data_IF_763314886936
#
_entry.id   IF_763314886936
#
_cell.length_a   1.000
_cell.length_b   1.000
_cell.length_c   1.000
_cell.angle_alpha   90.00
_cell.angle_beta   90.00
_cell.angle_gamma   90.00
#
_symmetry.space_group_name_H-M   'P 1'
#
loop_
_entity.id
_entity.type
_entity.pdbx_description
1 polymer ?
#
# COMPACT_ATOMS: atom_id res chain seq x y z
N UNK A 1 17.49 15.35 -11.78
CA UNK A 1 16.63 14.55 -10.81
C UNK A 1 15.95 15.28 -10.13
N UNK A 2 14.34 15.01 -10.05
CA UNK A 2 13.36 15.25 -9.52
C UNK A 2 12.49 14.73 -8.72
N UNK A 3 12.97 14.33 -7.46
CA UNK A 3 11.89 13.61 -6.49
C UNK A 3 11.19 13.99 -6.05
N UNK A 4 9.35 13.36 -6.40
CA UNK A 4 8.80 14.41 -5.58
C UNK A 4 8.00 13.08 -4.70
N UNK A 5 7.12 13.51 -3.53
CA UNK A 5 6.90 12.74 -2.51
C UNK A 5 5.41 13.26 -2.01
N UNK A 6 4.44 12.44 -2.48
CA UNK A 6 2.98 12.55 -2.98
C UNK A 6 2.13 11.44 -1.53
N UNK A 7 0.97 11.83 -1.12
CA UNK A 7 0.27 11.22 -0.34
C UNK A 7 -0.53 9.55 -1.70
N UNK A 8 -0.72 8.83 -0.60
CA UNK A 8 -1.23 7.69 -1.31
C UNK A 8 -2.43 7.78 -1.56
N UNK A 9 -2.93 8.96 -2.63
CA UNK A 9 -4.50 9.23 -2.87
C UNK A 9 -5.15 7.94 -3.76
N UNK A 10 -6.48 7.96 -4.06
CA UNK A 10 -7.03 6.57 -4.80
C UNK A 10 -6.51 6.89 -6.58
N UNK A 11 -6.30 8.48 -6.81
CA UNK A 11 -5.70 8.24 -8.15
C UNK A 11 -4.54 7.94 -8.40
N UNK A 12 -3.97 7.90 -7.34
CA UNK A 12 -2.33 7.34 -7.58
C UNK A 12 -2.24 5.49 -7.52
N UNK A 13 -3.45 5.01 -7.38
CA UNK A 13 -3.34 3.44 -7.48
C UNK A 13 -2.65 2.70 -8.45
N UNK A 14 -3.00 3.44 -9.80
CA UNK A 14 -1.84 2.41 -10.58
C UNK A 14 -0.25 2.54 -10.92
N UNK A 15 -0.24 3.74 -9.97
CA UNK A 15 1.72 4.19 -9.47
C UNK A 15 2.01 3.18 -8.30
N UNK A 16 0.88 2.96 -7.65
CA UNK A 16 0.88 2.11 -6.56
C UNK A 16 1.54 0.33 -6.76
N UNK A 17 0.33 0.40 -7.71
CA UNK A 17 0.18 -1.25 -8.48
C UNK A 17 1.82 -1.50 -9.31
N UNK A 18 1.96 -0.34 -10.28
CA UNK A 18 3.56 -0.38 -10.92
C UNK A 18 4.78 -0.48 -9.51
N UNK A 19 4.67 -0.03 -8.47
CA UNK A 19 6.07 -0.07 -7.60
C UNK A 19 5.90 -1.84 -6.91
N UNK A 20 4.86 -2.05 -6.91
CA UNK A 20 4.73 -3.43 -6.41
C UNK A 20 4.87 -4.59 -7.35
N UNK A 21 4.40 -4.26 -8.76
CA UNK A 21 4.49 -5.27 -9.16
C UNK A 21 3.29 -6.84 -9.37
N UNK A 22 3.08 -7.54 -10.61
CA UNK A 22 2.59 -8.35 -10.74
C UNK A 22 2.57 -9.34 -9.35
N UNK A 23 3.69 -9.52 -8.72
CA UNK A 23 3.57 -10.28 -7.17
C UNK A 23 3.36 -9.68 -6.19
N UNK A 24 2.81 -8.57 -6.38
CA UNK A 24 3.14 -7.79 -4.66
C UNK A 24 4.22 -8.24 -4.14
N UNK A 25 4.32 -6.75 -3.44
CA UNK A 25 5.26 -6.56 -2.40
C UNK A 25 5.35 -7.93 -1.06
N UNK A 26 6.32 -8.45 -1.01
CA UNK A 26 6.71 -10.20 -0.55
C UNK A 26 5.47 -11.12 -0.40
N UNK A 27 6.09 -11.59 -1.44
CA UNK A 27 4.76 -13.00 -1.52
C UNK A 27 3.43 -12.37 -1.85
N UNK A 28 2.91 -10.80 -2.26
CA UNK A 28 1.46 -10.91 -2.20
C UNK A 28 1.35 -9.95 -0.95
N UNK A 29 1.70 -9.61 -0.34
CA UNK A 29 1.45 -9.06 0.82
C UNK A 29 0.75 -7.94 0.83
N UNK A 30 1.11 -6.87 -0.19
CA UNK A 30 0.62 -5.77 -0.42
C UNK A 30 0.35 -4.78 0.64
N UNK A 31 1.63 -4.87 1.88
CA UNK A 31 1.81 -4.40 2.80
C UNK A 31 0.78 -3.93 3.65
N UNK A 32 -0.43 -5.34 3.30
CA UNK A 32 -1.07 -5.22 4.25
C UNK A 32 -0.69 -6.18 5.93
N UNK A 33 0.26 -6.73 5.91
CA UNK A 33 0.46 -7.61 7.02
C UNK A 33 0.76 -7.40 8.34
N UNK A 34 1.07 -5.62 8.45
CA UNK A 34 0.79 -5.31 10.22
C UNK A 34 -0.11 -4.78 9.87
N UNK A 35 -1.29 -4.31 8.87
CA UNK A 35 -2.56 -3.86 9.20
C UNK A 35 -3.88 -5.31 9.45
N UNK A 36 -3.78 -6.31 8.98
CA UNK A 36 -4.43 -7.50 9.30
C UNK A 36 -4.56 -8.00 10.92
N UNK A 37 -5.19 -8.95 11.31
CA UNK A 37 -5.33 -9.39 12.86
C UNK A 37 -4.72 -11.10 12.09
N UNK A 38 -4.31 -11.50 13.04
CA UNK A 38 -3.05 -12.67 12.89
C UNK A 38 -4.95 -13.55 12.02
N UNK A 39 -5.75 -13.48 12.85
CA UNK A 39 -7.16 -14.37 11.85
C UNK A 39 -7.03 -14.51 10.42
N UNK A 40 -7.10 -12.82 10.27
CA UNK A 40 -7.75 -11.78 8.83
C UNK A 40 -6.31 -12.09 8.05
N UNK A 41 -4.97 -12.66 8.18
CA UNK A 41 -3.54 -12.56 7.72
C UNK A 41 -3.71 -14.09 7.41
N UNK A 42 -4.23 -15.08 8.41
CA UNK A 42 -4.29 -16.75 7.47
C UNK A 42 -5.17 -17.02 6.62
N UNK A 43 -6.60 -16.23 6.64
CA UNK A 43 -7.51 -16.61 5.84
C UNK A 43 -7.31 -15.25 4.26
N UNK A 44 -6.22 -14.78 4.56
CA UNK A 44 -6.04 -13.82 3.27
C UNK A 44 -5.04 -14.62 2.24
N UNK A 45 -5.39 -14.16 0.98
CA UNK A 45 -4.44 -14.54 -0.37
C UNK A 45 -4.18 -13.27 -1.07
N UNK A 46 -3.63 -13.08 -2.08
CA UNK A 46 -2.87 -12.33 -2.78
C UNK A 46 -3.82 -11.10 -3.14
N UNK A 47 -5.04 -11.39 -3.57
CA UNK A 47 -6.20 -10.92 -4.14
C UNK A 47 -6.92 -10.08 -2.73
N UNK A 48 -7.22 -10.66 -1.73
CA UNK A 48 -7.52 -10.37 -1.27
C UNK A 48 -7.07 -9.10 -0.14
N UNK A 49 -5.50 -9.63 -0.36
CA UNK A 49 -4.91 -8.45 0.24
C UNK A 49 -4.91 -7.27 -0.50
N UNK A 50 -4.74 -7.34 -1.57
CA UNK A 50 -4.68 -6.19 -2.30
C UNK A 50 -6.00 -5.33 -2.56
N UNK A 51 -7.14 -5.97 -2.48
CA UNK A 51 -8.67 -5.04 -2.09
C UNK A 51 -8.26 -4.85 -0.94
N UNK A 52 -7.48 -5.26 0.14
CA UNK A 52 -7.86 -4.18 1.64
C UNK A 52 -7.05 -2.96 1.28
N UNK A 53 -5.60 -3.19 0.61
CA UNK A 53 -5.34 -2.02 0.26
C UNK A 53 -5.66 -1.39 0.00
N UNK A 54 -6.58 -1.71 -1.11
CA UNK A 54 -7.37 -0.49 -2.01
C UNK A 54 -7.96 0.18 -1.51
N UNK A 55 -9.14 -0.48 -0.97
CA UNK A 55 -10.05 0.03 0.14
C UNK A 55 -9.73 1.26 1.13
N UNK A 56 -8.68 0.40 1.69
CA UNK A 56 -8.07 1.36 2.90
C UNK A 56 -7.83 3.22 2.10
N UNK A 57 -6.98 2.98 0.97
CA UNK A 57 -6.75 3.97 0.12
C UNK A 57 -7.72 4.55 -0.36
N UNK A 58 -9.23 4.14 -0.45
CA UNK A 58 -10.30 4.61 -1.03
C UNK A 58 -10.89 5.26 0.38
N UNK A 59 -10.82 4.81 1.11
CA UNK A 59 -11.34 5.00 2.51
C UNK A 59 -11.25 6.43 3.11
N UNK A 60 -9.47 6.63 3.06
CA UNK A 60 -8.69 7.71 3.53
C UNK A 60 -8.63 7.90 5.35
N UNK A 61 -7.87 8.50 5.95
CA UNK A 61 -7.29 9.00 4.99
C UNK A 61 -6.01 8.55 4.65
N UNK A 62 -4.82 9.37 3.62
CA UNK A 62 -3.83 8.35 2.57
C UNK A 62 -3.00 7.11 3.52
N UNK A 63 -2.80 5.79 3.28
CA UNK A 63 -2.33 5.20 4.54
C UNK A 63 -0.31 5.02 4.26
N UNK A 64 -0.15 6.23 3.38
CA UNK A 64 0.95 6.34 3.00
C UNK A 64 1.57 7.44 2.26
N UNK A 65 3.09 6.95 1.66
CA UNK A 65 3.58 7.97 0.67
C UNK A 65 3.62 7.17 -0.23
N UNK A 66 4.15 8.14 -1.64
CA UNK A 66 4.92 7.07 -2.77
C UNK A 66 5.63 8.44 -3.20
N UNK A 67 7.25 7.83 -3.69
CA UNK A 67 8.32 8.23 -4.23
C UNK A 67 8.31 8.06 -5.64
N UNK A 68 8.72 9.39 -6.20
CA UNK A 68 8.43 9.52 -7.37
C UNK A 68 9.76 10.11 -7.66
N UNK A 69 10.17 9.65 -8.84
CA UNK A 69 11.84 9.38 -9.59
C UNK A 69 11.18 10.03 -11.56
N UNK A 70 11.96 11.49 -11.26
CA UNK A 70 11.19 12.08 -13.19
C UNK A 70 9.96 11.54 -13.07
N UNK A 71 9.24 11.55 -12.56
CA UNK A 71 7.75 11.50 -12.75
C UNK A 71 7.21 9.98 -12.51
N UNK A 72 7.81 8.74 -12.72
CA UNK A 72 7.64 7.99 -12.18
C UNK A 72 7.86 7.23 -10.70
N UNK A 73 6.52 6.76 -10.06
CA UNK A 73 7.09 6.04 -8.93
C UNK A 73 7.63 4.68 -8.82
N UNK A 74 9.08 5.30 -7.19
CA UNK A 74 9.87 4.03 -7.28
C UNK A 74 10.03 4.05 -5.53
N UNK A 75 9.24 3.97 -5.11
CA UNK A 75 9.40 4.01 -3.75
C UNK A 75 7.37 4.12 -2.84
N UNK A 76 7.27 2.82 -2.15
CA UNK A 76 6.36 3.21 -1.23
C UNK A 76 6.87 3.25 -0.08
N UNK A 77 6.01 4.05 1.06
CA UNK A 77 6.35 3.82 2.65
C UNK A 77 5.20 3.97 3.46
N UNK A 78 4.51 3.12 3.75
CA UNK A 78 3.20 3.37 4.99
C UNK A 78 3.51 4.06 5.93
N UNK A 79 2.55 5.19 6.35
CA UNK A 79 2.43 5.80 7.23
C UNK A 79 0.71 6.05 8.00
N UNK A 80 1.08 6.07 9.22
CA UNK A 80 -0.43 6.27 9.30
C UNK A 80 -0.32 6.33 11.47
N UNK A 81 -1.82 6.43 11.63
CA UNK A 81 -1.57 6.22 13.39
C UNK A 81 -1.39 5.19 13.79
N UNK A 82 -0.18 4.55 15.06
CA UNK A 82 -0.38 3.64 15.34
C UNK A 82 -1.26 2.22 15.56
N UNK A 83 -2.58 3.41 15.67
CA UNK A 83 -3.96 2.79 15.98
C UNK A 83 -4.54 2.05 14.68
N UNK A 84 -3.96 1.60 13.31
CA UNK A 84 -4.31 1.10 12.38
C UNK A 84 -3.43 -0.05 12.05
N UNK A 85 -2.60 -0.23 13.03
CA UNK A 85 -2.13 -1.34 13.41
C UNK A 85 -2.12 -2.36 14.37
N UNK A 86 -2.91 -3.45 14.16
CA UNK A 86 -3.07 -4.44 15.43
C UNK A 86 -2.43 -5.12 16.25
N UNK A 87 -1.59 -5.12 17.40
CA UNK A 87 -0.93 -5.88 18.11
C UNK A 87 -0.75 -7.36 17.56
#
# INVERSE_FOLDING_TARGET
>A
MNTTIAPLVPELWADFEDVFGKQGACYGCWCTHFRLSPAARRAGNRERNKDHIKARIEAGPPPGVLAFEDGKAVGWMQIGPRADVPE
#
